data_IF_768794099389
#
_entry.id   IF_768794099389
#
_cell.length_a   1.000
_cell.length_b   1.000
_cell.length_c   1.000
_cell.angle_alpha   90.00
_cell.angle_beta   90.00
_cell.angle_gamma   90.00
#
_symmetry.space_group_name_H-M   'P 1'
#
loop_
_entity.id
_entity.type
_entity.pdbx_description
1 polymer ?
#
# COMPACT_ATOMS: atom_id res chain seq x y z
N UNK A 1 85.52 40.78 -0.68
CA UNK A 1 84.13 40.80 -1.30
C UNK A 1 83.33 39.68 -0.63
N UNK A 2 83.17 39.61 0.11
CA UNK A 2 82.50 38.30 0.64
C UNK A 2 80.96 37.87 -0.14
N UNK A 3 80.64 36.83 -0.16
CA UNK A 3 79.43 36.55 -1.31
C UNK A 3 78.49 36.17 0.41
N UNK A 4 76.92 36.74 0.04
CA UNK A 4 76.34 36.88 0.98
C UNK A 4 75.74 35.40 1.57
N UNK A 5 75.36 35.28 2.49
CA UNK A 5 74.67 34.37 3.15
C UNK A 5 73.22 33.89 2.57
N UNK A 6 73.12 32.70 1.98
CA UNK A 6 71.85 32.52 1.50
C UNK A 6 70.76 32.20 2.65
N UNK A 7 69.74 32.72 2.94
CA UNK A 7 69.07 32.79 3.59
C UNK A 7 67.98 31.23 3.28
N UNK A 8 67.72 30.75 4.62
CA UNK A 8 67.17 29.26 4.20
C UNK A 8 66.01 29.59 4.09
N UNK A 9 65.14 29.13 3.08
CA UNK A 9 63.60 28.88 3.03
C UNK A 9 62.73 28.69 4.28
N UNK A 10 61.80 28.68 4.70
CA UNK A 10 61.27 28.23 6.03
C UNK A 10 60.80 26.71 5.41
N UNK A 11 60.80 26.03 6.22
CA UNK A 11 60.50 24.46 6.25
C UNK A 11 58.83 24.56 6.55
N UNK A 12 58.33 23.71 4.98
CA UNK A 12 56.74 24.18 5.10
C UNK A 12 56.20 23.29 6.55
N UNK A 13 54.97 23.42 7.20
CA UNK A 13 54.91 23.07 8.25
C UNK A 13 54.21 21.34 7.97
N UNK A 14 54.82 20.55 8.97
CA UNK A 14 54.24 19.00 8.66
C UNK A 14 53.00 18.90 8.54
N UNK A 15 52.49 18.08 7.17
CA UNK A 15 51.11 17.92 7.06
C UNK A 15 50.38 17.19 8.53
N UNK A 16 49.37 17.13 9.02
CA UNK A 16 48.84 16.68 10.25
C UNK A 16 48.31 15.24 9.83
N UNK A 17 49.07 14.25 10.61
CA UNK A 17 49.01 12.65 10.43
C UNK A 17 48.10 12.29 10.27
N UNK A 18 47.34 11.89 8.92
CA UNK A 18 46.15 10.97 8.59
C UNK A 18 45.99 10.14 9.14
N UNK A 19 46.68 9.23 10.20
CA UNK A 19 45.81 8.34 11.48
C UNK A 19 44.96 8.51 12.60
N UNK A 20 44.90 9.77 12.59
CA UNK A 20 43.92 10.93 13.76
C UNK A 20 42.40 10.54 13.14
N UNK A 21 42.56 11.01 11.59
CA UNK A 21 41.27 11.02 10.63
C UNK A 21 40.60 9.55 10.39
N UNK A 22 41.27 8.81 10.02
CA UNK A 22 40.90 7.50 10.00
C UNK A 22 40.16 6.78 10.83
N UNK A 23 40.44 7.11 12.62
CA UNK A 23 40.57 6.35 13.63
C UNK A 23 39.15 7.12 14.19
N UNK A 24 39.03 8.95 14.27
CA UNK A 24 37.88 9.95 14.03
C UNK A 24 36.82 9.06 13.04
N UNK A 25 36.77 8.98 12.07
CA UNK A 25 35.26 8.54 11.25
C UNK A 25 34.82 7.44 12.02
N UNK A 26 35.96 6.19 12.09
CA UNK A 26 35.37 4.61 12.74
C UNK A 26 34.58 4.77 13.85
N UNK A 27 35.46 5.62 14.74
CA UNK A 27 34.50 6.02 16.05
C UNK A 27 32.94 6.88 15.65
N UNK A 28 33.30 7.93 14.71
CA UNK A 28 31.84 8.30 14.10
C UNK A 28 30.89 7.27 13.82
N UNK A 29 31.17 6.32 12.92
CA UNK A 29 30.67 5.30 12.39
C UNK A 29 29.95 4.69 13.16
N UNK A 30 30.76 4.03 14.23
CA UNK A 30 30.54 3.12 15.24
C UNK A 30 29.27 3.46 16.47
N UNK A 31 29.19 4.97 16.67
CA UNK A 31 28.42 5.78 17.29
C UNK A 31 27.43 5.74 16.39
N UNK A 32 27.41 5.76 15.54
CA UNK A 32 26.45 6.48 14.96
C UNK A 32 25.36 4.32 14.26
N UNK A 33 25.93 3.26 14.41
CA UNK A 33 25.44 2.13 14.47
C UNK A 33 24.77 1.58 15.97
N UNK A 34 25.40 2.22 16.70
CA UNK A 34 25.01 2.45 18.38
C UNK A 34 24.01 2.75 18.41
N UNK A 35 24.20 4.67 18.14
CA UNK A 35 22.76 5.20 18.45
C UNK A 35 21.56 4.45 17.39
N UNK A 36 21.42 3.86 16.22
CA UNK A 36 20.55 3.20 15.36
C UNK A 36 20.29 1.64 16.15
N UNK A 37 20.85 0.93 16.65
CA UNK A 37 20.90 0.06 17.64
C UNK A 37 19.68 0.54 18.61
N UNK A 38 20.18 1.18 18.89
CA UNK A 38 19.33 1.61 20.59
C UNK A 38 18.23 2.62 20.33
N UNK A 39 18.05 3.07 18.99
CA UNK A 39 16.78 3.77 19.05
C UNK A 39 15.77 2.47 18.21
N UNK A 40 16.32 1.31 17.75
CA UNK A 40 15.55 0.36 17.35
C UNK A 40 15.09 -1.05 18.58
N UNK A 41 15.88 -0.98 19.28
CA UNK A 41 16.01 -1.53 21.11
C UNK A 41 14.61 -0.38 21.61
N UNK A 42 14.85 0.50 21.71
CA UNK A 42 13.98 1.77 22.46
C UNK A 42 12.32 1.35 21.42
N UNK A 43 12.70 1.34 20.83
CA UNK A 43 11.01 1.10 19.78
C UNK A 43 10.63 0.30 19.65
N UNK A 44 11.20 -1.00 19.22
CA UNK A 44 11.05 -2.39 19.37
C UNK A 44 10.18 -2.64 21.38
N UNK A 45 10.78 -1.96 22.34
CA UNK A 45 10.64 -2.57 23.88
C UNK A 45 9.34 -1.57 24.09
N UNK A 46 8.87 -0.28 23.53
CA UNK A 46 7.78 0.41 23.58
C UNK A 46 7.26 -0.14 23.09
N UNK A 47 6.92 -0.45 21.96
CA UNK A 47 5.76 -1.51 20.30
C UNK A 47 5.39 -2.67 21.30
N UNK A 48 6.23 -3.21 22.25
CA UNK A 48 5.88 -4.71 22.72
C UNK A 48 4.77 -4.46 23.74
N UNK A 49 3.07 -5.05 23.30
CA UNK A 49 2.09 -4.70 24.38
C UNK A 49 1.50 -5.98 25.01
N UNK A 50 2.55 -6.43 25.65
CA UNK A 50 2.10 -7.65 26.65
C UNK A 50 3.86 -8.14 27.06
N UNK A 51 3.93 -9.73 26.87
CA UNK A 51 5.12 -10.55 27.61
C UNK A 51 6.30 -10.14 26.08
N UNK A 52 7.27 -10.06 27.00
CA UNK A 52 8.48 -9.41 25.58
C UNK A 52 8.63 -11.11 25.33
N UNK A 53 8.10 -12.64 26.27
CA UNK A 53 8.36 -13.41 25.33
C UNK A 53 7.26 -14.77 25.66
N UNK A 54 6.00 -14.02 24.68
CA UNK A 54 5.18 -15.18 25.66
C UNK A 54 5.21 -16.13 25.37
N UNK A 55 4.04 -17.26 26.05
CA UNK A 55 4.03 -18.69 25.60
C UNK A 55 3.61 -19.11 24.55
N UNK A 56 2.34 -18.25 24.21
CA UNK A 56 1.52 -18.90 23.18
C UNK A 56 2.21 -18.43 22.09
N UNK A 57 1.74 -19.53 20.69
CA UNK A 57 2.82 -19.29 19.62
C UNK A 57 1.05 -18.60 18.61
N UNK A 58 1.43 -18.20 17.23
CA UNK A 58 0.55 -17.69 15.98
C UNK A 58 -0.56 -18.46 15.97
N UNK A 59 -1.94 -17.84 16.37
CA UNK A 59 -2.86 -18.68 15.82
C UNK A 59 -3.22 -18.62 14.54
N UNK A 60 -3.48 -19.03 13.62
CA UNK A 60 -4.22 -18.40 12.25
C UNK A 60 -5.26 -19.07 11.52
N UNK A 61 -5.58 -18.48 11.07
CA UNK A 61 -7.01 -19.00 10.56
C UNK A 61 -6.89 -18.72 8.82
N UNK A 62 -6.49 -20.36 8.04
CA UNK A 62 -6.20 -20.00 6.30
C UNK A 62 -7.80 -19.35 5.60
N UNK A 63 -7.87 -19.18 4.80
CA UNK A 63 -8.62 -19.08 3.43
C UNK A 63 -9.95 -19.85 3.96
N UNK A 64 -9.74 -21.38 4.06
CA UNK A 64 -10.32 -22.23 3.62
C UNK A 64 -11.71 -21.93 4.78
N UNK A 65 -11.16 -21.55 6.24
CA UNK A 65 -11.64 -21.09 7.51
C UNK A 65 -12.65 -20.61 7.66
N UNK A 66 -12.46 -19.41 6.47
CA UNK A 66 -13.38 -18.48 6.47
C UNK A 66 -14.47 -18.59 6.01
N UNK A 67 -15.34 -17.97 6.23
CA UNK A 67 -17.02 -17.88 5.31
C UNK A 67 -17.48 -16.45 5.22
N UNK A 68 -17.68 -16.78 3.88
CA UNK A 68 -18.38 -14.80 3.03
C UNK A 68 -19.99 -15.26 3.53
N UNK A 69 -19.98 -14.50 4.46
CA UNK A 69 -21.23 -14.05 5.11
C UNK A 69 -22.32 -13.08 4.36
N UNK A 70 -21.48 -12.24 3.55
CA UNK A 70 -22.05 -10.90 2.54
C UNK A 70 -21.11 -10.84 1.60
N UNK A 71 -21.98 -10.67 0.20
CA UNK A 71 -21.05 -10.02 -0.51
C UNK A 71 -21.35 -11.99 -1.58
N UNK A 72 -20.33 -11.66 -2.47
CA UNK A 72 -20.38 -12.73 -3.32
C UNK A 72 -18.56 -12.90 -3.82
N UNK A 73 -18.75 -14.29 -4.24
CA UNK A 73 -16.96 -14.31 -3.97
C UNK A 73 -16.96 -16.43 -4.23
N UNK A 74 -15.90 -16.70 -3.91
CA UNK A 74 -15.60 -18.07 -4.44
C UNK A 74 -13.86 -18.22 -3.41
N UNK A 75 -13.58 -19.21 -3.30
CA UNK A 75 -12.39 -19.61 -2.44
C UNK A 75 -11.49 -20.36 -3.84
N UNK A 76 -10.48 -19.85 -4.28
CA UNK A 76 -9.80 -19.79 -4.92
C UNK A 76 -8.13 -19.94 -4.93
N UNK A 77 -7.90 -21.26 -4.60
CA UNK A 77 -7.08 -21.98 -4.27
C UNK A 77 -6.57 -21.67 -2.43
N UNK A 78 -5.47 -20.56 -2.38
CA UNK A 78 -5.47 -20.17 -0.94
C UNK A 78 -6.40 -19.15 -0.16
N UNK A 79 -6.86 -17.93 -1.57
CA UNK A 79 -7.34 -17.51 -0.96
C UNK A 79 -9.03 -17.05 -1.04
N UNK A 80 -10.17 -16.92 -0.17
CA UNK A 80 -11.04 -16.41 -0.33
C UNK A 80 -11.21 -14.72 -1.12
N UNK A 81 -11.62 -14.93 -2.41
CA UNK A 81 -11.55 -13.95 -3.34
C UNK A 81 -13.43 -13.31 -3.32
N UNK A 82 -13.06 -12.43 -2.49
CA UNK A 82 -14.50 -11.19 -2.56
C UNK A 82 -14.82 -10.55 -4.11
N UNK A 83 -15.40 -11.07 -4.66
CA UNK A 83 -15.83 -10.16 -6.35
C UNK A 83 -16.71 -8.92 -6.06
N UNK A 84 -17.61 -9.05 -5.07
CA UNK A 84 -18.26 -7.83 -5.51
C UNK A 84 -19.06 -7.96 -3.51
N UNK A 85 -19.24 -6.20 -3.18
CA UNK A 85 -20.47 -6.12 -1.85
C UNK A 85 -21.87 -7.03 -2.36
N UNK A 86 -22.27 -6.90 -1.43
CA UNK A 86 -23.83 -7.28 -1.86
C UNK A 86 -24.93 -5.63 -1.97
N UNK A 87 -25.84 -5.99 -2.03
CA UNK A 87 -27.24 -4.74 -2.50
C UNK A 87 -26.69 -3.45 -1.72
N UNK A 88 -26.64 -4.24 -0.14
CA UNK A 88 -25.96 -3.17 0.63
C UNK A 88 -25.00 -2.68 0.62
N UNK A 89 -24.10 -2.51 -0.28
CA UNK A 89 -22.51 -2.50 -0.11
C UNK A 89 -21.72 -3.05 0.73
N UNK A 90 -22.20 -3.64 1.16
CA UNK A 90 -20.75 -4.50 1.94
C UNK A 90 -20.64 -5.38 1.62
N UNK A 91 -19.27 -6.33 2.10
CA UNK A 91 -18.94 -8.07 1.75
C UNK A 91 -18.41 -7.68 3.46
N UNK A 92 -18.67 -9.04 4.21
CA UNK A 92 -18.29 -9.82 5.20
C UNK A 92 -18.04 -11.16 5.41
N UNK A 93 -16.72 -11.30 5.58
CA UNK A 93 -16.05 -12.30 5.89
C UNK A 93 -15.77 -13.27 7.19
N UNK A 94 -16.16 -13.74 7.65
CA UNK A 94 -16.73 -14.41 9.36
C UNK A 94 -15.58 -15.64 9.67
N UNK A 95 -15.17 -15.96 10.64
CA UNK A 95 -14.32 -17.18 11.02
C UNK A 95 -14.81 -17.32 12.45
N UNK A 96 -15.39 -18.37 12.85
CA UNK A 96 -15.33 -18.98 14.70
C UNK A 96 -14.10 -19.25 14.83
N UNK A 97 -13.79 -18.76 16.15
CA UNK A 97 -13.10 -18.93 16.69
C UNK A 97 -13.07 -18.93 18.09
N UNK A 98 -11.78 -19.43 18.56
CA UNK A 98 -11.60 -19.68 20.17
C UNK A 98 -10.64 -19.68 20.81
N UNK A 99 -10.17 -18.56 21.19
CA UNK A 99 -8.71 -18.06 21.76
C UNK A 99 -8.93 -16.86 22.80
N UNK A 100 -7.82 -16.88 24.15
CA UNK A 100 -7.60 -15.94 25.30
C UNK A 100 -7.68 -14.75 24.59
N UNK A 101 -8.15 -13.87 24.67
CA UNK A 101 -8.01 -12.46 24.53
C UNK A 101 -6.42 -11.69 25.03
N UNK A 102 -6.43 -12.04 26.34
CA UNK A 102 -5.04 -11.78 26.62
C UNK A 102 -3.99 -11.96 26.00
N UNK A 103 -3.90 -13.25 25.44
CA UNK A 103 -2.75 -14.13 25.21
C UNK A 103 -2.75 -13.26 23.55
N UNK A 104 -3.24 -12.91 23.14
CA UNK A 104 -3.63 -12.46 21.81
C UNK A 104 -4.01 -10.60 21.62
N UNK A 105 -2.93 -9.70 22.05
CA UNK A 105 -3.04 -8.31 21.58
C UNK A 105 -3.00 -7.94 20.18
N UNK A 106 -2.79 -8.70 19.18
CA UNK A 106 -2.56 -8.05 17.74
C UNK A 106 -3.40 -9.04 16.94
N UNK A 107 -3.76 -8.37 16.17
CA UNK A 107 -4.82 -9.27 14.90
C UNK A 107 -4.14 -8.84 13.89
N UNK A 108 -3.66 -9.38 12.74
CA UNK A 108 -3.46 -9.25 11.47
C UNK A 108 -4.38 -10.25 10.39
N UNK A 109 -5.25 -9.10 9.56
CA UNK A 109 -5.73 -10.06 8.43
C UNK A 109 -4.90 -9.86 6.99
N UNK A 110 -4.53 -11.26 6.66
CA UNK A 110 -3.55 -11.53 5.38
C UNK A 110 -4.81 -10.75 3.96
N UNK A 111 -4.52 -10.08 3.52
CA UNK A 111 -5.83 -9.41 2.43
C UNK A 111 -5.17 -8.43 1.62
N UNK A 112 -5.81 -8.82 0.42
CA UNK A 112 -5.22 -7.38 -0.61
C UNK A 112 -6.00 -6.91 -1.72
N UNK A 113 -5.63 -5.73 -2.46
CA UNK A 113 -6.21 -5.27 -3.56
C UNK A 113 -7.57 -4.53 -2.88
N UNK A 114 -7.51 -4.09 -1.61
CA UNK A 114 -8.31 -2.86 -1.13
C UNK A 114 -7.58 -1.62 -1.86
N UNK A 115 -8.70 -0.82 -2.10
CA UNK A 115 -9.05 1.09 -2.39
C UNK A 115 -8.63 1.32 -1.44
N UNK A 116 -7.25 2.40 -1.60
CA UNK A 116 -6.74 3.31 -0.08
C UNK A 116 -7.71 4.07 0.50
N UNK A 117 -8.63 3.96 0.30
CA UNK A 117 -10.15 4.91 0.73
C UNK A 117 -11.05 4.10 1.39
N UNK A 118 -10.77 2.58 1.32
CA UNK A 118 -11.70 1.51 1.41
C UNK A 118 -12.23 1.75 3.51
N UNK A 119 -13.31 2.06 3.57
CA UNK A 119 -14.20 1.43 5.03
C UNK A 119 -13.73 0.27 5.21
N UNK A 120 -12.58 -0.54 6.18
CA UNK A 120 -12.58 -2.26 6.54
C UNK A 120 -12.28 -1.52 8.07
N UNK A 121 -13.49 -2.58 8.33
CA UNK A 121 -13.45 -2.79 9.85
C UNK A 121 -13.12 -4.06 10.59
N UNK A 122 -12.69 -4.22 11.53
CA UNK A 122 -12.63 -5.45 12.70
C UNK A 122 -13.66 -5.64 13.36
N UNK A 123 -14.34 -6.68 13.40
CA UNK A 123 -15.39 -7.35 13.85
C UNK A 123 -15.09 -8.77 14.82
N UNK A 124 -15.35 -8.14 15.91
CA UNK A 124 -15.02 -9.58 16.81
C UNK A 124 -16.16 -10.03 18.27
N UNK A 125 -16.80 -10.84 18.17
CA UNK A 125 -17.23 -11.32 19.50
C UNK A 125 -16.42 -11.99 20.93
N UNK A 126 -17.09 -11.53 21.87
CA UNK A 126 -16.23 -12.65 23.40
C UNK A 126 -17.48 -13.38 23.97
N UNK A 127 -16.89 -14.38 24.64
CA UNK A 127 -17.95 -15.28 25.35
C UNK A 127 -18.30 -14.48 26.37
N UNK A 128 -18.07 -13.02 27.21
CA UNK A 128 -17.98 -12.34 27.86
C UNK A 128 -20.00 -11.16 27.60
N UNK A 129 -19.57 -11.43 25.95
CA UNK A 129 -20.73 -10.14 25.80
C UNK A 129 -20.91 -11.14 24.36
N UNK A 130 -21.53 -12.17 24.47
CA UNK A 130 -22.27 -13.14 22.94
C UNK A 130 -22.59 -12.28 22.10
N UNK A 131 -23.75 -11.63 22.66
CA UNK A 131 -25.02 -10.51 21.85
C UNK A 131 -24.06 -9.32 21.67
N UNK A 132 -22.91 -8.69 21.79
CA UNK A 132 -22.30 -7.74 21.73
C UNK A 132 -21.49 -7.60 20.36
N UNK A 133 -21.58 -6.88 19.46
CA UNK A 133 -20.57 -6.99 18.35
C UNK A 133 -19.95 -5.78 18.11
N UNK A 134 -18.45 -5.73 18.51
CA UNK A 134 -17.65 -5.13 18.83
C UNK A 134 -16.78 -4.52 17.22
N UNK A 135 -16.27 -2.85 17.12
CA UNK A 135 -16.16 -2.68 15.98
C UNK A 135 -14.84 -2.03 16.03
N UNK A 136 -13.76 -1.92 15.36
CA UNK A 136 -12.69 -1.00 15.45
C UNK A 136 -12.65 -0.98 13.50
N UNK A 137 -11.79 0.36 13.07
CA UNK A 137 -11.51 0.59 11.52
C UNK A 137 -10.09 -0.29 11.52
N UNK A 138 -9.82 -0.87 10.97
CA UNK A 138 -8.42 -1.25 10.15
C UNK A 138 -7.84 -0.06 8.98
N UNK A 139 -7.12 0.35 9.16
CA UNK A 139 -6.06 1.05 8.38
C UNK A 139 -5.49 -0.11 7.14
N UNK A 140 -5.83 0.58 5.79
CA UNK A 140 -5.52 0.36 4.60
C UNK A 140 -4.09 1.10 4.24
N UNK A 141 -3.36 0.33 3.59
CA UNK A 141 -2.28 1.39 3.31
C UNK A 141 -1.89 0.07 1.78
N UNK A 142 -1.34 0.82 1.10
CA UNK A 142 -0.76 0.06 -0.40
C UNK A 142 -1.50 -1.08 -0.74
N UNK A 143 -3.05 -0.67 -0.39
CA UNK A 143 -4.36 -1.94 -1.15
C UNK A 143 -4.20 -3.02 0.10
N UNK A 144 -3.32 -3.57 1.51
CA UNK A 144 -2.99 -4.29 2.17
C UNK A 144 -3.78 -3.71 4.08
N UNK A 145 -4.00 -4.81 4.64
CA UNK A 145 -4.64 -4.07 5.53
C UNK A 145 -3.20 -4.14 6.73
N UNK A 146 -2.76 -3.04 7.15
CA UNK A 146 -2.39 -3.19 8.69
C UNK A 146 -2.73 -3.96 10.00
N UNK A 147 -1.81 -4.59 10.94
CA UNK A 147 -2.38 -5.28 11.86
C UNK A 147 -2.97 -4.41 12.93
N UNK A 148 -4.12 -4.94 13.66
CA UNK A 148 -4.57 -3.86 14.82
C UNK A 148 -4.32 -4.63 15.68
N UNK A 149 -3.68 -3.48 16.82
CA UNK A 149 -3.53 -3.38 18.18
C UNK A 149 -4.65 -3.30 18.70
N UNK A 150 -5.08 -4.23 19.49
CA UNK A 150 -6.10 -4.56 20.86
C UNK A 150 -5.81 -4.91 22.08
N UNK A 151 -4.55 -4.09 22.43
CA UNK A 151 -3.92 -4.24 23.83
C UNK A 151 -4.85 -2.46 24.20
N UNK A 152 -5.16 -3.10 25.14
CA UNK A 152 -5.84 -1.69 26.15
C UNK A 152 -6.96 -1.28 25.75
N UNK A 153 -7.82 -2.28 24.70
CA UNK A 153 -9.18 -2.13 24.17
C UNK A 153 -9.96 -3.09 25.22
N UNK A 154 -10.95 -2.18 25.94
CA UNK A 154 -12.01 -2.21 27.22
C UNK A 154 -12.91 -3.16 26.44
N UNK A 155 -12.71 -4.06 25.20
CA UNK A 155 -13.90 -4.73 24.83
C UNK A 155 -13.25 -5.96 24.57
N UNK A 156 -11.41 -6.06 24.76
CA UNK A 156 -11.13 -7.20 24.37
C UNK A 156 -10.47 -8.04 25.42
N UNK A 157 -11.99 -8.87 25.38
CA UNK A 157 -11.66 -9.07 27.05
C UNK A 157 -12.29 -11.12 26.73
N UNK A 158 -11.98 -11.87 28.01
CA UNK A 158 -12.51 -13.07 28.02
C UNK A 158 -11.91 -13.90 26.70
N UNK A 159 -12.88 -14.92 26.10
CA UNK A 159 -12.86 -15.86 24.98
C UNK A 159 -12.95 -14.61 24.14
N UNK A 160 -12.15 -14.58 23.02
CA UNK A 160 -12.82 -14.53 21.36
C UNK A 160 -13.18 -15.57 20.71
N UNK A 161 -14.66 -15.62 20.33
CA UNK A 161 -15.73 -16.41 19.96
C UNK A 161 -15.94 -16.53 18.14
N UNK A 162 -15.74 -15.55 18.03
CA UNK A 162 -15.86 -15.01 16.94
C UNK A 162 -14.86 -13.67 15.89
N UNK A 163 -14.37 -13.50 14.93
CA UNK A 163 -13.84 -12.45 14.14
C UNK A 163 -14.13 -12.70 12.69
N UNK A 164 -14.47 -11.22 12.26
CA UNK A 164 -15.15 -10.94 10.93
C UNK A 164 -14.35 -9.47 9.85
N UNK A 165 -14.06 -9.61 9.07
CA UNK A 165 -13.91 -8.72 8.35
C UNK A 165 -15.11 -7.91 8.02
N UNK A 166 -15.30 -6.56 8.11
CA UNK A 166 -16.68 -5.79 6.71
C UNK A 166 -15.41 -4.67 6.16
N UNK A 167 -16.22 -5.08 4.81
CA UNK A 167 -15.29 -4.26 3.70
C UNK A 167 -17.01 -3.62 3.27
N UNK A 168 -16.74 -2.26 3.48
CA UNK A 168 -17.90 -1.22 3.05
C UNK A 168 -17.49 -0.49 1.48
N UNK A 169 -18.15 -0.14 0.48
CA UNK A 169 -17.78 0.32 -0.60
C UNK A 169 -18.35 -0.09 -1.61
N UNK A 170 -17.88 0.26 -2.65
CA UNK A 170 -17.56 -0.11 -4.05
C UNK A 170 -16.16 -1.22 -4.31
N UNK A 171 -16.18 -2.42 -4.02
CA UNK A 171 -14.92 -3.02 -4.52
C UNK A 171 -14.57 -2.96 -6.02
N UNK A 172 -13.58 -2.25 -6.17
CA UNK A 172 -12.98 -2.08 -7.70
C UNK A 172 -12.20 -3.08 -8.10
N UNK A 173 -12.04 -3.83 -7.27
CA UNK A 173 -10.92 -4.98 -7.71
C UNK A 173 -11.59 -5.80 -6.56
N UNK A 174 -11.82 -7.72 -7.03
CA UNK A 174 -11.66 -8.61 -6.26
C UNK A 174 -10.47 -8.51 -4.74
N UNK A 175 -11.14 -8.20 -4.09
CA UNK A 175 -10.72 -8.68 -2.82
C UNK A 175 -10.24 -10.12 -2.52
N UNK A 176 -8.87 -10.31 -1.97
CA UNK A 176 -8.16 -11.82 -1.57
C UNK A 176 -7.95 -11.76 -0.02
N UNK A 177 -8.55 -12.34 0.26
CA UNK A 177 -8.39 -12.88 1.98
C UNK A 177 -7.87 -13.91 2.08
N UNK A 178 -6.66 -14.03 2.47
CA UNK A 178 -5.59 -15.37 2.95
C UNK A 178 -6.05 -15.82 3.98
N UNK A 179 -5.98 -15.30 4.90
CA UNK A 179 -6.28 -15.89 6.20
C UNK A 179 -6.60 -14.58 7.07
N UNK A 180 -6.69 -15.00 7.96
CA UNK A 180 -6.39 -13.78 9.62
C UNK A 180 -5.39 -14.51 10.83
N UNK A 181 -4.04 -14.09 11.24
CA UNK A 181 -3.88 -14.49 12.42
C UNK A 181 -3.90 -13.48 13.28
N UNK A 182 -3.84 -14.37 14.60
CA UNK A 182 -3.84 -13.99 16.41
C UNK A 182 -2.36 -14.01 16.78
N UNK A 183 -2.34 -13.07 16.81
CA UNK A 183 -0.31 -12.92 17.40
C UNK A 183 0.09 -12.43 18.81
N UNK A 184 0.41 -13.29 19.72
CA UNK A 184 1.10 -12.99 21.16
C UNK A 184 1.62 -11.59 21.37
N UNK A 185 2.19 -10.81 20.34
CA UNK A 185 2.53 -9.55 20.54
C UNK A 185 3.87 -9.62 21.24
N UNK A 186 4.99 -10.20 21.26
CA UNK A 186 6.25 -10.74 21.93
C UNK A 186 7.00 -9.72 20.92
N UNK A 187 8.58 -9.60 21.35
CA UNK A 187 9.55 -9.10 20.49
C UNK A 187 10.09 -9.59 19.22
N UNK A 188 9.38 -10.98 18.58
CA UNK A 188 9.79 -11.38 17.45
C UNK A 188 8.37 -11.16 16.94
N UNK A 189 6.91 -11.22 17.32
CA UNK A 189 6.05 -10.28 16.62
C UNK A 189 6.71 -8.85 15.99
N UNK A 190 6.80 -7.78 17.19
CA UNK A 190 6.78 -6.84 17.01
C UNK A 190 8.18 -6.23 16.01
N UNK A 191 9.33 -7.04 16.27
CA UNK A 191 10.52 -6.44 15.36
C UNK A 191 9.91 -7.55 13.59
N UNK A 192 9.51 -8.74 13.32
CA UNK A 192 8.68 -8.54 12.33
C UNK A 192 8.15 -7.81 11.77
N UNK A 193 6.89 -7.54 12.01
CA UNK A 193 5.86 -6.37 11.56
C UNK A 193 6.94 -5.09 11.32
N UNK A 194 7.92 -4.63 12.39
CA UNK A 194 8.42 -3.30 11.85
C UNK A 194 8.95 -3.53 10.83
N UNK A 195 9.90 -5.05 10.42
CA UNK A 195 10.97 -4.97 9.76
C UNK A 195 10.15 -5.27 8.00
N UNK A 196 8.63 -5.93 8.34
CA UNK A 196 7.55 -5.87 7.17
C UNK A 196 7.22 -4.37 7.15
N UNK A 197 7.32 -3.52 7.86
CA UNK A 197 6.91 -1.88 7.22
C UNK A 197 7.61 -1.53 6.48
N UNK A 198 9.09 -1.49 7.17
CA UNK A 198 10.21 -1.25 6.42
C UNK A 198 11.26 -1.69 5.15
N UNK A 199 10.55 -2.85 4.92
CA UNK A 199 11.14 -3.84 3.97
C UNK A 199 9.74 -4.43 3.41
N UNK A 200 8.83 -3.96 3.44
CA UNK A 200 7.65 -4.49 2.65
C UNK A 200 7.94 -4.30 0.96
N UNK A 201 7.26 -4.86 0.58
CA UNK A 201 7.19 -5.09 -1.51
C UNK A 201 5.86 -4.08 -1.46
N UNK A 202 6.37 -2.90 -2.16
CA UNK A 202 6.38 -1.33 -2.55
C UNK A 202 5.17 -1.97 -3.66
N UNK A 203 4.12 -2.12 -4.44
CA UNK A 203 3.55 -2.31 -5.46
C UNK A 203 3.52 -0.99 -6.37
N UNK A 204 3.23 -1.00 -7.75
CA UNK A 204 2.92 0.41 -8.18
C UNK A 204 1.52 0.53 -7.92
N UNK A 205 1.89 2.11 -7.98
CA UNK A 205 0.42 3.02 -7.16
C UNK A 205 -0.09 3.49 -8.36
N UNK A 206 -0.16 3.34 -9.73
CA UNK A 206 -0.97 3.80 -11.19
C UNK A 206 -0.60 5.30 -11.34
N UNK A 207 -0.05 6.06 -10.92
CA UNK A 207 0.36 7.24 -10.50
C UNK A 207 1.61 7.92 -11.46
N UNK A 208 2.45 7.04 -11.40
CA UNK A 208 3.87 6.58 -12.40
C UNK A 208 4.56 5.69 -12.18
N UNK A 209 5.36 5.68 -13.45
CA UNK A 209 6.00 4.72 -13.41
C UNK A 209 7.31 5.00 -12.90
N UNK A 210 7.49 5.63 -12.27
CA UNK A 210 8.68 5.90 -11.19
C UNK A 210 8.40 6.69 -9.78
N UNK A 211 7.17 6.65 -9.72
CA UNK A 211 6.69 6.61 -8.22
C UNK A 211 7.38 5.39 -7.08
N UNK A 212 8.27 5.18 -6.73
CA UNK A 212 9.24 4.31 -6.03
C UNK A 212 9.22 5.34 -4.79
N UNK A 213 8.43 5.13 -3.52
CA UNK A 213 8.90 6.00 -2.59
C UNK A 213 9.29 5.44 -1.26
N UNK A 214 9.80 4.31 -1.67
CA UNK A 214 10.45 3.50 -0.25
C UNK A 214 9.88 3.11 0.50
N UNK A 215 8.45 3.20 0.04
CA UNK A 215 7.29 3.37 0.93
C UNK A 215 7.24 4.25 2.26
N UNK A 216 7.91 5.72 2.25
CA UNK A 216 8.25 5.86 3.42
C UNK A 216 6.59 7.01 3.60
N UNK A 217 6.18 7.04 2.50
CA UNK A 217 4.51 7.49 3.00
C UNK A 217 3.93 6.79 3.65
N UNK A 218 4.18 5.62 3.78
CA UNK A 218 3.24 3.89 4.27
C UNK A 218 3.20 3.71 5.60
N UNK A 219 4.97 4.14 5.82
CA UNK A 219 5.53 3.19 6.80
C UNK A 219 4.82 4.53 8.59
N UNK A 220 4.61 3.12 9.19
CA UNK A 220 4.40 3.81 10.68
C UNK A 220 4.73 4.97 11.20
N UNK A 221 6.22 4.33 11.48
CA UNK A 221 7.57 4.93 11.82
C UNK A 221 8.54 4.95 10.57
N UNK A 222 8.52 6.35 9.93
CA UNK A 222 9.16 6.17 9.05
C UNK A 222 11.14 5.81 9.49
N UNK A 223 11.88 5.07 8.72
CA UNK A 223 13.27 4.47 8.51
C UNK A 223 13.76 5.88 8.73
N UNK A 224 13.50 7.01 7.51
CA UNK A 224 14.31 8.07 7.60
C UNK A 224 14.28 9.14 9.11
N UNK A 225 13.38 8.74 9.45
CA UNK A 225 13.42 9.14 10.97
C UNK A 225 14.21 8.66 12.17
N UNK A 226 14.31 7.48 12.29
CA UNK A 226 14.85 6.33 12.81
C UNK A 226 16.39 6.78 12.51
N UNK A 227 17.06 7.23 11.63
CA UNK A 227 18.14 7.48 10.53
C UNK A 227 19.10 9.43 11.06
N UNK A 228 17.57 9.50 11.20
CA UNK A 228 18.46 10.88 11.66
C UNK A 228 17.94 11.27 13.25
N UNK A 229 17.33 10.65 13.45
CA UNK A 229 17.51 10.72 15.22
C UNK A 229 18.70 10.03 15.73
N UNK A 230 19.16 8.78 15.05
CA UNK A 230 20.39 7.99 14.82
C UNK A 230 21.59 9.22 14.79
N UNK A 231 21.61 9.94 13.47
CA UNK A 231 22.67 10.69 12.88
C UNK A 231 22.94 11.71 14.26
N UNK A 232 21.82 12.62 14.71
CA UNK A 232 21.72 13.57 15.69
C UNK A 232 22.26 12.80 17.30
N UNK A 233 22.20 11.69 17.31
CA UNK A 233 22.19 11.16 18.74
C UNK A 233 24.43 11.18 18.50
N UNK A 234 24.40 10.51 17.22
CA UNK A 234 25.80 9.92 16.68
C UNK A 234 26.84 11.63 16.58
N UNK A 235 26.15 12.67 15.96
CA UNK A 235 26.95 13.48 16.05
C UNK A 235 27.24 14.40 16.90
N UNK A 236 26.56 14.22 18.25
CA UNK A 236 26.27 14.99 19.61
C UNK A 236 27.35 14.40 20.45
N UNK A 237 27.23 12.70 20.40
CA UNK A 237 28.19 11.68 21.36
C UNK A 237 29.15 11.81 20.87
N UNK A 238 29.77 12.19 19.21
CA UNK A 238 31.34 12.18 18.70
C UNK A 238 31.93 13.53 18.82
N UNK A 239 31.48 14.68 19.12
CA UNK A 239 31.59 16.23 19.17
C UNK A 239 32.10 15.61 20.92
N UNK A 240 31.52 15.48 21.53
CA UNK A 240 31.70 15.23 23.02
C UNK A 240 32.79 14.24 23.14
N UNK A 241 33.34 13.04 22.24
CA UNK A 241 34.29 12.70 22.16
C UNK A 241 35.82 13.19 21.37
N UNK A 242 35.73 13.98 20.62
CA UNK A 242 36.15 14.56 19.69
C UNK A 242 37.05 15.59 20.38
N UNK A 243 35.98 16.63 21.14
CA UNK A 243 36.76 17.40 22.06
C UNK A 243 37.43 16.97 23.09
N UNK A 244 37.22 15.77 23.87
CA UNK A 244 38.27 15.36 24.35
C UNK A 244 39.15 14.58 23.75
N UNK A 245 39.18 14.18 22.65
CA UNK A 245 40.81 13.31 22.33
C UNK A 245 41.12 14.38 21.27
N UNK A 246 41.22 15.70 21.23
CA UNK A 246 41.37 16.84 20.32
C UNK A 246 41.50 16.16 18.17
N UNK A 247 39.80 15.58 17.92
CA UNK A 247 39.98 15.17 16.78
C UNK A 247 38.85 15.84 16.13
N UNK A 248 38.99 17.57 16.82
CA UNK A 248 37.90 18.56 16.18
C UNK A 248 38.47 18.83 14.54
N UNK A 249 39.51 18.59 14.18
CA UNK A 249 39.82 18.77 12.49
C UNK A 249 39.39 17.70 11.85
N UNK A 250 39.10 16.57 12.48
CA UNK A 250 38.54 15.65 11.63
C UNK A 250 37.02 16.13 11.57
N UNK A 251 36.15 16.89 12.20
CA UNK A 251 34.77 17.28 11.75
C UNK A 251 34.58 16.85 10.14
N UNK A 252 34.63 17.97 9.38
CA UNK A 252 34.38 17.53 8.27
C UNK A 252 34.28 16.14 7.48
N UNK A 253 35.62 15.31 7.51
CA UNK A 253 35.24 13.76 7.36
C UNK A 253 34.15 13.00 8.20
N UNK A 254 34.44 13.08 9.46
CA UNK A 254 32.74 12.30 10.36
C UNK A 254 32.21 12.36 10.04
N UNK A 255 31.54 14.02 9.67
CA UNK A 255 30.13 14.52 8.95
C UNK A 255 30.10 13.87 7.76
N UNK A 256 30.78 13.57 6.79
CA UNK A 256 30.83 13.64 5.72
C UNK A 256 30.44 12.18 5.45
N UNK A 257 30.85 11.29 6.50
CA UNK A 257 31.59 9.61 6.58
C UNK A 257 30.12 9.51 6.99
N UNK A 258 29.24 10.17 8.24
CA UNK A 258 28.24 10.02 8.97
C UNK A 258 26.85 10.09 7.60
N UNK A 259 26.87 10.78 6.80
CA UNK A 259 26.34 11.34 5.82
C UNK A 259 25.57 10.22 4.75
N UNK A 260 26.98 9.97 4.28
CA UNK A 260 26.95 8.71 3.38
C UNK A 260 26.91 7.61 3.82
N UNK A 261 27.13 7.03 5.23
CA UNK A 261 26.50 6.29 5.55
C UNK A 261 24.97 6.02 5.68
N UNK A 262 23.93 7.33 6.49
CA UNK A 262 23.47 7.30 6.63
C UNK A 262 22.16 7.27 5.33
N UNK A 263 22.72 7.91 3.93
CA UNK A 263 22.13 7.85 2.77
C UNK A 263 22.12 6.50 2.54
N UNK A 264 23.14 5.96 2.48
CA UNK A 264 23.74 4.25 1.89
C UNK A 264 22.41 3.28 2.85
N UNK A 265 21.91 3.61 3.34
CA UNK A 265 21.49 2.99 4.26
C UNK A 265 20.00 2.61 3.37
N UNK A 266 19.33 4.27 3.34
CA UNK A 266 18.50 4.67 2.64
C UNK A 266 18.08 4.36 1.04
N UNK A 267 19.24 4.39 0.40
CA UNK A 267 19.25 4.37 -0.91
C UNK A 267 19.70 2.76 -1.22
N UNK A 268 20.68 1.90 0.01
CA UNK A 268 19.84 0.44 0.23
C UNK A 268 18.32 -0.09 -0.40
N UNK A 269 18.20 0.43 0.59
CA UNK A 269 16.66 0.29 1.39
C UNK A 269 15.65 0.46 -0.28
N UNK A 270 15.75 1.38 -0.53
CA UNK A 270 15.10 1.62 -2.75
C UNK A 270 15.79 1.53 -3.61
N UNK A 271 17.03 0.62 -3.73
CA UNK A 271 17.59 0.15 -4.62
C UNK A 271 16.70 -1.63 -4.23
N UNK A 272 16.67 -2.10 -3.34
CA UNK A 272 15.95 -3.17 -2.56
C UNK A 272 14.46 -3.18 -3.59
N UNK A 273 13.22 -2.52 -3.20
CA UNK A 273 12.29 -2.19 -3.57
C UNK A 273 12.25 -2.23 -5.20
N UNK A 274 13.14 -1.51 -5.98
CA UNK A 274 13.42 -1.34 -7.02
C UNK A 274 13.41 -2.62 -7.84
N UNK A 275 14.71 -3.42 -7.16
CA UNK A 275 14.69 -4.94 -8.01
C UNK A 275 13.45 -5.92 -7.91
N UNK A 276 12.72 -5.71 -6.44
CA UNK A 276 11.78 -6.38 -6.42
C UNK A 276 10.85 -5.75 -7.19
N UNK A 277 10.63 -4.57 -7.66
CA UNK A 277 9.41 -3.93 -8.80
C UNK A 277 10.02 -4.72 -10.37
N UNK A 278 11.20 -4.69 -10.38
CA UNK A 278 11.79 -5.48 -11.49
C UNK A 278 11.57 -6.98 -11.79
N UNK A 279 11.39 -7.13 -10.99
CA UNK A 279 11.19 -8.73 -11.07
C UNK A 279 9.55 -9.09 -11.11
N UNK A 280 9.01 -8.09 -10.46
CA UNK A 280 7.68 -8.55 -10.73
C UNK A 280 6.70 -7.98 -11.96
N UNK A 281 7.14 -7.20 -12.44
CA UNK A 281 7.04 -6.45 -13.63
C UNK A 281 7.41 -7.09 -14.41
N UNK A 282 8.69 -8.13 -14.66
CA UNK A 282 8.97 -9.20 -15.43
C UNK A 282 8.41 -10.14 -15.04
N UNK A 283 7.89 -10.56 -14.26
CA UNK A 283 7.26 -11.92 -13.82
C UNK A 283 5.66 -11.40 -14.66
N UNK A 284 5.16 -10.19 -14.55
CA UNK A 284 3.61 -10.20 -15.17
C UNK A 284 3.36 -9.93 -16.61
N UNK A 285 4.74 -9.04 -17.30
CA UNK A 285 4.91 -9.04 -18.06
C UNK A 285 5.87 -9.49 -19.89
N UNK A 286 7.18 -10.15 -19.42
CA UNK A 286 8.09 -11.24 -19.69
C UNK A 286 7.30 -12.19 -20.33
N UNK A 287 8.10 -12.14 -21.71
CA UNK A 287 7.93 -12.97 -22.51
C UNK A 287 6.24 -12.74 -23.27
N UNK A 288 5.51 -11.81 -22.88
CA UNK A 288 4.28 -11.51 -23.87
C UNK A 288 4.07 -10.65 -24.86
N UNK A 289 3.50 -10.71 -25.59
CA UNK A 289 3.30 -10.03 -27.07
C UNK A 289 2.51 -8.96 -26.57
N UNK A 290 2.08 -7.82 -27.25
CA UNK A 290 1.36 -6.51 -27.28
C UNK A 290 0.41 -6.59 -26.30
N UNK A 291 -0.63 -7.52 -26.93
CA UNK A 291 -2.32 -8.19 -26.64
C UNK A 291 -1.99 -8.58 -25.36
N UNK A 292 -1.67 -9.77 -25.44
CA UNK A 292 -0.95 -10.34 -23.68
C UNK A 292 -0.97 -9.31 -22.78
N UNK A 293 0.28 -8.26 -23.00
CA UNK A 293 0.24 -7.44 -21.71
C UNK A 293 -0.44 -6.58 -21.35
N UNK A 294 -1.68 -6.04 -22.32
CA UNK A 294 -2.69 -5.37 -22.16
C UNK A 294 -3.58 -6.27 -21.49
N UNK A 295 -3.62 -7.68 -21.59
CA UNK A 295 -4.39 -8.60 -20.78
C UNK A 295 -4.03 -8.83 -19.52
N UNK A 296 -2.85 -8.92 -19.29
CA UNK A 296 -2.01 -8.63 -18.22
C UNK A 296 -2.05 -8.02 -16.96
N UNK A 297 -2.24 -6.78 -17.47
CA UNK A 297 -2.57 -5.30 -16.93
C UNK A 297 -3.22 -5.02 -15.90
N UNK A 298 -2.73 -4.48 -15.15
CA UNK A 298 -4.19 -3.89 -14.25
C UNK A 298 -5.05 -3.58 -14.31
N UNK A 299 -5.33 -3.06 -15.47
CA UNK A 299 -6.67 -2.66 -16.15
C UNK A 299 -7.07 -3.90 -17.65
N UNK A 300 -6.57 -5.47 -17.33
CA UNK A 300 -6.81 -6.22 -18.36
C UNK A 300 -8.43 -6.25 -18.55
N UNK A 301 -9.20 -6.56 -17.37
CA UNK A 301 -10.58 -7.17 -17.53
C UNK A 301 -11.45 -5.71 -17.98
N UNK A 302 -10.98 -4.43 -18.11
CA UNK A 302 -11.53 -3.43 -18.58
C UNK A 302 -11.06 -3.64 -20.40
N UNK A 303 -9.39 -3.95 -20.20
CA UNK A 303 -9.17 -4.19 -22.04
C UNK A 303 -9.91 -4.88 -22.67
N UNK A 304 -10.23 -6.20 -22.03
CA UNK A 304 -10.88 -6.93 -22.82
C UNK A 304 -12.45 -6.66 -22.69
N UNK A 305 -12.80 -6.27 -21.66
CA UNK A 305 -14.63 -5.57 -22.26
C UNK A 305 -14.35 -4.68 -23.76
N UNK A 306 -14.00 -3.86 -23.20
CA UNK A 306 -13.34 -2.70 -24.56
C UNK A 306 -13.22 -3.29 -25.68
N UNK A 307 -12.60 -4.39 -25.81
CA UNK A 307 -12.55 -4.86 -26.96
C UNK A 307 -13.28 -5.84 -27.47
N UNK A 308 -14.68 -6.28 -26.74
CA UNK A 308 -15.79 -7.08 -27.01
C UNK A 308 -16.85 -5.59 -27.38
N UNK A 309 -16.48 -4.67 -26.65
CA UNK A 309 -17.75 -3.20 -27.07
C UNK A 309 -17.29 -2.90 -27.88
N UNK A 310 -16.09 -2.86 -28.72
CA UNK A 310 -15.64 -2.18 -29.57
C UNK A 310 -16.30 -2.91 -31.11
N UNK A 311 -16.40 -4.49 -30.82
CA UNK A 311 -16.64 -5.13 -32.09
C UNK A 311 -18.04 -5.26 -32.37
N UNK A 312 -19.09 -4.98 -31.30
CA UNK A 312 -20.74 -4.05 -31.36
C UNK A 312 -20.54 -2.60 -31.44
N UNK A 313 -19.87 -1.81 -31.76
CA UNK A 313 -19.81 -0.36 -32.11
C UNK A 313 -19.92 -0.53 -33.61
N UNK A 314 -20.32 0.93 -34.80
CA UNK A 314 -20.22 1.23 -35.52
C UNK A 314 -18.23 1.39 -35.68
N UNK A 315 -17.81 1.32 -36.81
CA UNK A 315 -16.46 2.22 -37.28
C UNK A 315 -16.40 3.69 -37.27
N UNK A 316 -14.79 3.65 -36.74
CA UNK A 316 -15.02 5.04 -35.85
C UNK A 316 -15.05 6.22 -36.73
N UNK A 317 -15.15 7.47 -36.45
CA UNK A 317 -15.72 7.76 -35.13
C UNK A 317 -16.88 7.67 -34.41
N UNK A 318 -17.20 6.48 -33.50
CA UNK A 318 -18.46 6.89 -32.76
C UNK A 318 -17.93 8.01 -31.14
N UNK A 319 -18.82 8.51 -31.15
CA UNK A 319 -18.63 9.61 -29.79
C UNK A 319 -19.81 8.50 -28.41
N UNK A 320 -18.15 8.05 -27.57
CA UNK A 320 -18.22 7.47 -25.93
C UNK A 320 -18.41 8.03 -24.96
N UNK A 321 -19.10 8.09 -24.19
CA UNK A 321 -18.89 8.70 -22.66
C UNK A 321 -18.53 7.59 -21.95
N UNK A 322 -17.32 7.53 -21.01
CA UNK A 322 -16.72 6.35 -20.50
C UNK A 322 -17.00 6.99 -19.16
N UNK A 323 -18.09 6.22 -18.30
CA UNK A 323 -18.07 6.49 -17.02
C UNK A 323 -17.32 5.31 -15.68
N UNK A 324 -16.48 5.49 -14.89
CA UNK A 324 -16.02 4.34 -14.16
C UNK A 324 -15.52 4.78 -12.71
N UNK A 325 -15.85 4.29 -11.74
CA UNK A 325 -15.77 4.31 -10.35
C UNK A 325 -13.95 5.37 -10.12
N UNK A 326 -12.91 5.01 -10.92
CA UNK A 326 -12.04 5.68 -10.77
C UNK A 326 -11.43 6.19 -12.21
N UNK A 327 -10.65 7.38 -11.74
CA UNK A 327 -10.03 8.18 -12.81
C UNK A 327 -8.81 7.18 -13.28
N UNK A 328 -8.37 6.61 -12.86
CA UNK A 328 -7.31 5.46 -13.93
C UNK A 328 -8.25 4.48 -14.88
N UNK A 329 -9.62 4.17 -14.34
CA UNK A 329 -10.51 3.47 -15.55
C UNK A 329 -10.69 4.04 -16.91
N UNK A 330 -11.28 5.69 -16.47
CA UNK A 330 -11.86 6.73 -17.10
C UNK A 330 -10.62 6.71 -18.17
N UNK A 331 -9.38 7.06 -18.23
CA UNK A 331 -7.97 7.24 -18.85
C UNK A 331 -8.06 6.14 -19.85
N UNK A 332 -8.11 4.92 -19.03
CA UNK A 332 -7.54 3.84 -19.83
C UNK A 332 -8.61 3.31 -20.47
N UNK A 333 -10.00 3.34 -20.30
CA UNK A 333 -10.91 2.97 -21.27
C UNK A 333 -11.06 3.87 -22.70
N UNK A 334 -10.50 5.09 -22.84
CA UNK A 334 -10.44 6.65 -23.53
C UNK A 334 -9.30 6.06 -24.39
N UNK A 335 -7.91 5.43 -23.62
CA UNK A 335 -7.25 4.58 -24.80
C UNK A 335 -7.00 3.82 -25.10
N UNK A 336 -8.03 2.62 -24.86
CA UNK A 336 -8.02 1.52 -25.64
C UNK A 336 -9.17 1.78 -26.32
N UNK A 337 -10.50 2.60 -26.48
CA UNK A 337 -11.51 2.94 -27.55
C UNK A 337 -10.93 3.77 -28.54
N UNK A 338 -9.40 4.69 -28.45
CA UNK A 338 -9.23 4.91 -29.95
C UNK A 338 -9.17 4.35 -31.02
N UNK A 339 -9.78 4.60 -32.07
CA UNK A 339 -9.57 6.23 -32.53
C UNK A 339 -11.34 6.44 -32.25
N UNK A 340 -12.16 6.01 -30.99
CA UNK A 340 -13.51 6.62 -31.33
C UNK A 340 -13.14 8.11 -30.53
N UNK A 341 -14.61 8.90 -30.42
CA UNK A 341 -13.95 10.02 -29.90
C UNK A 341 -14.54 9.79 -28.31
N UNK A 342 -13.57 9.77 -27.46
CA UNK A 342 -14.30 9.74 -26.47
C UNK A 342 -14.35 10.56 -25.30
N UNK A 343 -15.12 10.56 -24.32
CA UNK A 343 -15.99 11.58 -22.99
C UNK A 343 -16.16 11.35 -21.92
N UNK A 344 -14.74 11.96 -20.97
CA UNK A 344 -14.98 11.36 -19.80
C UNK A 344 -14.61 12.85 -18.66
N UNK A 345 -14.71 12.41 -17.58
CA UNK A 345 -14.19 13.93 -16.78
C UNK A 345 -12.97 13.03 -15.65
N UNK A 346 -11.95 13.65 -16.29
CA UNK A 346 -10.76 13.14 -15.56
C UNK A 346 -10.49 13.34 -13.91
N UNK A 347 -11.29 14.74 -13.70
CA UNK A 347 -10.90 15.06 -12.15
C UNK A 347 -12.02 14.80 -11.21
N UNK A 348 -13.15 15.02 -11.75
CA UNK A 348 -14.26 14.31 -10.93
C UNK A 348 -15.29 13.16 -11.10
N UNK A 349 -16.02 12.42 -10.36
CA UNK A 349 -16.62 11.13 -10.61
C UNK A 349 -17.87 11.37 -10.85
N UNK A 350 -18.28 12.52 -11.85
CA UNK A 350 -19.36 12.97 -12.11
C UNK A 350 -20.01 11.96 -13.20
N UNK A 351 -21.35 11.49 -13.31
CA UNK A 351 -22.40 11.05 -14.13
C UNK A 351 -22.49 12.41 -15.45
N UNK A 352 -22.45 11.69 -16.84
CA UNK A 352 -22.82 13.34 -17.75
C UNK A 352 -24.53 13.08 -17.65
N UNK A 353 -25.20 14.57 -17.84
CA UNK A 353 -26.37 14.91 -17.87
C UNK A 353 -27.60 14.65 -19.10
N UNK A 354 -28.14 13.88 -18.40
CA UNK A 354 -29.40 13.67 -19.57
C UNK A 354 -29.29 14.48 -21.03
N UNK A 355 -28.92 16.12 -20.94
CA UNK A 355 -28.99 17.06 -22.10
C UNK A 355 -27.73 16.64 -22.70
N UNK A 356 -26.81 16.40 -22.37
CA UNK A 356 -25.25 16.10 -22.56
C UNK A 356 -25.12 14.78 -24.11
N UNK A 357 -26.28 14.08 -23.41
CA UNK A 357 -26.12 12.95 -24.51
C UNK A 357 -27.51 13.21 -25.85
N UNK A 358 -27.12 12.38 -26.30
CA UNK A 358 -27.88 13.02 -28.17
C UNK A 358 -27.97 11.34 -29.02
N UNK A 359 -29.08 11.19 -29.49
CA UNK A 359 -29.00 9.76 -30.01
C UNK A 359 -27.97 9.46 -31.21
N UNK A 360 -27.47 8.31 -31.00
CA UNK A 360 -26.22 7.80 -31.72
C UNK A 360 -25.10 7.75 -30.37
N UNK A 361 -25.40 8.11 -29.39
CA UNK A 361 -23.95 7.93 -28.69
C UNK A 361 -23.74 6.98 -28.09
N UNK A 362 -22.63 6.62 -27.60
CA UNK A 362 -22.75 5.44 -26.34
C UNK A 362 -22.40 5.97 -25.18
N UNK A 363 -23.15 5.44 -24.09
CA UNK A 363 -21.71 4.99 -23.17
C UNK A 363 -21.57 3.94 -22.33
N UNK A 364 -19.96 3.64 -21.80
CA UNK A 364 -19.63 2.75 -21.20
C UNK A 364 -19.42 3.15 -19.83
N UNK A 365 -19.56 2.25 -18.86
CA UNK A 365 -20.03 2.25 -17.56
C UNK A 365 -19.22 0.75 -17.43
N UNK A 366 -17.95 1.31 -16.52
CA UNK A 366 -17.10 0.12 -15.61
C UNK A 366 -17.28 0.03 -14.24
N UNK A 367 -17.74 -1.03 -13.09
CA UNK A 367 -17.60 -0.30 -11.98
C UNK A 367 -18.59 0.42 -11.44
N UNK A 368 -19.32 1.02 -11.90
CA UNK A 368 -19.86 2.54 -12.13
C UNK A 368 -21.18 2.24 -11.17
N UNK A 369 -21.41 2.43 -9.61
CA UNK A 369 -22.53 2.76 -9.01
C UNK A 369 -23.76 4.14 -10.23
N UNK A 370 -24.77 4.18 -9.51
CA UNK A 370 -25.43 5.12 -10.10
C UNK A 370 -25.90 4.87 -12.00
N UNK A 371 -25.87 3.89 -12.47
CA UNK A 371 -25.92 4.01 -13.54
C UNK A 371 -26.79 2.55 -13.64
N UNK A 372 -28.26 2.55 -13.90
CA UNK A 372 -29.57 2.20 -13.90
C UNK A 372 -30.09 2.00 -14.78
N UNK A 373 -30.75 0.82 -16.00
CA UNK A 373 -31.11 0.35 -16.98
C UNK A 373 -32.59 -0.48 -16.59
N UNK A 374 -33.74 0.52 -17.26
CA UNK A 374 -35.10 -0.37 -17.07
C UNK A 374 -35.20 -1.03 -18.36
N UNK A 375 -34.83 -2.29 -18.21
CA UNK A 375 -35.56 -2.87 -19.90
C UNK A 375 -37.06 -2.72 -20.03
N UNK A 376 -37.67 -3.07 -19.45
CA UNK A 376 -38.82 -2.91 -19.60
C UNK A 376 -39.66 -1.21 -20.41
N UNK A 377 -38.79 -0.18 -19.77
CA UNK A 377 -39.18 1.21 -20.80
C UNK A 377 -38.08 1.51 -21.44
N UNK A 378 -37.10 0.38 -21.98
CA UNK A 378 -35.79 0.71 -22.16
C UNK A 378 -34.73 2.13 -21.89
N UNK A 379 -35.21 2.75 -20.80
CA UNK A 379 -34.19 3.72 -20.49
C UNK A 379 -33.24 3.88 -19.49
N UNK A 380 -31.84 4.58 -19.66
CA UNK A 380 -31.11 4.62 -18.89
C UNK A 380 -31.01 5.91 -17.76
N UNK A 381 -30.92 5.27 -16.71
CA UNK A 381 -30.64 6.11 -15.02
C UNK A 381 -29.52 6.22 -15.21
N UNK A 382 -29.00 7.92 -15.01
CA UNK A 382 -27.47 8.19 -14.51
C UNK A 382 -27.73 9.20 -13.44
N UNK A 383 -27.73 8.65 -11.82
CA UNK A 383 -27.58 9.16 -10.97
C UNK A 383 -29.59 9.64 -10.55
N UNK A 384 -29.14 10.48 -10.15
CA UNK A 384 -30.47 11.58 -10.27
C UNK A 384 -31.63 12.01 -10.96
N UNK A 385 -30.41 12.11 -12.44
CA UNK A 385 -30.55 12.25 -13.77
C UNK A 385 -32.26 11.69 -14.21
N UNK A 386 -32.66 12.81 -15.25
CA UNK A 386 -33.52 12.06 -16.13
C UNK A 386 -33.41 11.10 -16.66
N UNK A 387 -34.41 9.87 -16.76
CA UNK A 387 -34.21 8.87 -17.63
C UNK A 387 -33.85 9.18 -19.73
N UNK A 388 -32.99 8.89 -19.94
CA UNK A 388 -33.03 8.44 -21.41
C UNK A 388 -32.99 7.75 -22.19
N UNK A 389 -33.45 7.61 -23.33
CA UNK A 389 -34.15 6.07 -23.80
C UNK A 389 -32.69 5.65 -24.41
N UNK A 390 -32.53 4.25 -24.26
CA UNK A 390 -31.44 3.72 -24.63
C UNK A 390 -31.60 2.32 -24.91
N UNK A 391 -30.48 1.58 -25.29
CA UNK A 391 -30.74 0.27 -25.76
C UNK A 391 -29.43 -0.29 -25.06
N UNK A 392 -29.46 -1.43 -24.81
CA UNK A 392 -27.95 -2.40 -24.34
C UNK A 392 -27.42 -3.01 -25.30
N UNK A 393 -26.44 -2.86 -25.19
CA UNK A 393 -25.50 -3.17 -26.66
C UNK A 393 -24.43 -4.64 -26.27
N UNK A 394 -24.17 -4.03 -24.98
CA UNK A 394 -23.64 -5.71 -24.26
C UNK A 394 -23.70 -4.93 -22.89
N UNK A 395 -23.92 -6.06 -22.10
CA UNK A 395 -23.71 -6.09 -20.47
C UNK A 395 -23.12 -7.52 -19.97
N UNK A 396 -22.17 -6.97 -18.75
CA UNK A 396 -21.41 -8.15 -18.28
C UNK A 396 -21.51 -7.52 -16.82
N UNK A 397 -21.15 -8.48 -15.66
CA UNK A 397 -21.06 -8.50 -14.52
C UNK A 397 -20.32 -7.03 -14.26
N UNK A 398 -20.76 -6.04 -13.43
CA UNK A 398 -19.81 -4.87 -13.49
C UNK A 398 -19.32 -3.95 -14.48
N UNK A 399 -19.91 -4.48 -15.46
CA UNK A 399 -19.32 -3.78 -17.10
C UNK A 399 -20.36 -3.49 -18.17
N UNK A 400 -20.59 -2.52 -18.57
CA UNK A 400 -21.51 -2.51 -19.76
C UNK A 400 -21.22 -1.22 -20.65
N UNK A 401 -21.88 -1.85 -22.14
CA UNK A 401 -22.17 -0.87 -23.10
C UNK A 401 -23.64 -0.64 -23.64
N UNK A 402 -23.67 0.89 -23.66
CA UNK A 402 -25.39 1.29 -23.64
C UNK A 402 -25.41 2.38 -25.17
N UNK A 403 -26.32 1.99 -25.97
CA UNK A 403 -26.32 3.04 -26.88
C UNK A 403 -27.45 3.89 -26.75
N UNK A 404 -27.25 5.59 -26.95
CA UNK A 404 -28.48 6.19 -26.70
C UNK A 404 -29.86 6.42 -27.92
N UNK A 405 -30.43 6.18 -28.32
CA UNK A 405 -31.46 5.98 -29.39
C UNK A 405 -32.42 7.88 -29.10
#
# INVERSE_FOLDING_TARGET
>A
MTPPAAASAPVPPAAPAAAPARSAVRWALGLFALAAVLLFVALVAAGVPGAWFPAAGVKTFPARDLALARGTGALDRNALVVAAADASGMALVTVNTDFRSADYPVVAWEAAHFADNADVRFLWRTDVAPNKLNTIAVPVVAGRLLPVTMAGNPDWIGRVTGVALVVRGPLPRPVHVEGVAARPGGVVSVVADRLRDWFGFEGWSGTSINAVTGRVDVQELSLSVLLIAALALAVTAWLALARRRGWVAALPAALAALFVAAWAVLDAGWTWQLARQVAATRAQFGGKDTHERLAAADDGALFAFVERARAKMPPPPARVFVVADAAYFRGRAAYHLYPHNVLFDPFADTLPPASALRAGDYLLAFHRRGVQFNPDEKRLRLGSGDPVPAEPVLVEPGAALFRIL
#
